data_IF_205901913715
#
_entry.id   IF_205901913715
#
_cell.length_a   1.000
_cell.length_b   1.000
_cell.length_c   1.000
_cell.angle_alpha   90.00
_cell.angle_beta   90.00
_cell.angle_gamma   90.00
#
_symmetry.space_group_name_H-M   'P 1'
#
loop_
_entity.id
_entity.type
_entity.pdbx_description
1 polymer ?
#
# COMPACT_ATOMS: atom_id res chain seq x y z
N UNK A 1 -21.21 16.00 -10.23
CA UNK A 1 -22.33 15.10 -9.83
C UNK A 1 -22.04 14.23 -8.85
N UNK A 2 -22.75 13.69 -7.92
CA UNK A 2 -22.24 12.80 -7.08
C UNK A 2 -20.92 11.51 -7.70
N UNK A 3 -20.93 11.08 -8.93
CA UNK A 3 -20.01 10.08 -9.35
C UNK A 3 -18.05 10.69 -8.99
N UNK A 4 -18.39 11.78 -8.85
CA UNK A 4 -16.78 12.27 -8.98
C UNK A 4 -15.91 11.95 -8.12
N UNK A 5 -17.03 11.12 -7.09
CA UNK A 5 -16.29 10.97 -5.63
C UNK A 5 -15.92 9.12 -5.38
N UNK A 6 -15.84 8.74 -6.34
CA UNK A 6 -15.89 7.06 -6.59
C UNK A 6 -14.46 7.11 -6.98
N UNK A 7 -13.29 6.42 -6.47
CA UNK A 7 -12.03 5.88 -6.64
C UNK A 7 -12.11 4.54 -6.72
N UNK A 8 -11.57 3.80 -8.29
CA UNK A 8 -11.63 2.51 -8.29
C UNK A 8 -10.34 1.93 -8.42
N UNK A 9 -10.34 0.97 -7.96
CA UNK A 9 -8.40 0.18 -7.98
C UNK A 9 -8.73 -1.39 -8.56
N UNK A 10 -8.06 -1.80 -9.61
CA UNK A 10 -8.14 -3.47 -9.88
C UNK A 10 -7.43 -3.83 -8.95
N UNK A 11 -7.75 -4.82 -8.01
CA UNK A 11 -6.67 -5.34 -7.09
C UNK A 11 -5.95 -6.52 -7.68
N UNK A 12 -6.35 -7.33 -8.55
CA UNK A 12 -5.13 -8.07 -9.55
C UNK A 12 -3.52 -7.23 -9.87
N UNK A 13 -4.02 -5.95 -9.72
CA UNK A 13 -2.72 -4.87 -10.64
C UNK A 13 -2.25 -4.05 -9.22
N UNK A 14 -3.06 -3.81 -8.21
CA UNK A 14 -2.74 -2.90 -7.38
C UNK A 14 -1.18 -3.44 -6.61
N UNK A 15 -0.61 -1.95 -6.39
CA UNK A 15 0.60 -2.80 -5.03
C UNK A 15 0.21 -3.20 -4.41
N UNK A 16 1.84 -3.93 -3.59
CA UNK A 16 1.11 -5.15 -2.69
C UNK A 16 0.70 -4.03 -1.33
N UNK A 17 1.36 -2.48 -1.19
CA UNK A 17 0.60 -1.69 -0.33
C UNK A 17 -0.63 -1.54 -0.11
N UNK A 18 -1.47 -0.97 -1.16
CA UNK A 18 -2.23 -0.71 -1.34
C UNK A 18 -3.40 -1.94 -1.27
N UNK A 19 -2.67 -2.82 -2.04
CA UNK A 19 -3.73 -4.41 -1.54
C UNK A 19 -4.00 -4.55 -0.29
N UNK A 20 -2.75 -4.22 0.35
CA UNK A 20 -2.67 -5.07 1.51
C UNK A 20 -3.58 -3.75 2.71
N UNK A 21 -3.29 -2.67 2.28
CA UNK A 21 -4.24 -1.51 3.29
C UNK A 21 -5.47 -1.87 2.85
N UNK A 22 -5.93 -2.51 1.87
CA UNK A 22 -7.30 -2.24 0.86
C UNK A 22 -7.94 -3.67 1.94
N UNK A 23 -7.34 -4.82 1.96
CA UNK A 23 -7.45 -5.94 2.87
C UNK A 23 -7.69 -5.96 3.93
N UNK A 24 -7.02 -5.66 4.93
CA UNK A 24 -6.98 -5.00 5.92
C UNK A 24 -7.69 -3.86 6.39
N UNK A 25 -8.34 -3.12 6.19
CA UNK A 25 -9.15 -2.52 6.52
C UNK A 25 -10.75 -2.53 5.63
N UNK A 26 -10.58 -2.84 4.61
CA UNK A 26 -11.49 -3.03 4.03
C UNK A 26 -12.80 -4.06 4.26
N UNK A 27 -14.36 -3.84 3.94
CA UNK A 27 -15.65 -4.63 4.23
C UNK A 27 -15.45 -5.07 2.71
N UNK A 28 -15.65 -6.43 2.62
CA UNK A 28 -16.37 -7.66 1.27
C UNK A 28 -17.87 -6.89 1.21
N UNK A 29 -18.11 -6.10 0.16
CA UNK A 29 -19.13 -5.72 -0.11
C UNK A 29 -19.89 -6.86 -1.27
N UNK A 30 -19.42 -7.25 -2.18
CA UNK A 30 -19.98 -8.90 -2.75
C UNK A 30 -18.82 -10.24 -2.96
N UNK A 31 -19.23 -11.26 -3.23
CA UNK A 31 -18.28 -11.91 -3.62
C UNK A 31 -18.88 -13.20 -2.48
N UNK A 32 -17.62 -14.54 -2.78
CA UNK A 32 -17.25 -15.46 -1.57
C UNK A 32 -16.63 -14.95 -0.36
N UNK A 33 -17.08 -15.53 0.86
CA UNK A 33 -16.07 -14.70 1.68
C UNK A 33 -14.86 -15.26 2.48
N UNK A 34 -15.08 -16.99 1.87
CA UNK A 34 -13.88 -17.88 2.16
C UNK A 34 -12.27 -17.58 1.14
N UNK A 35 -13.09 -17.04 -0.25
CA UNK A 35 -12.25 -16.42 -1.14
C UNK A 35 -11.35 -14.62 -0.73
N UNK A 36 -12.08 -13.71 0.28
CA UNK A 36 -11.80 -12.93 0.59
C UNK A 36 -10.85 -13.42 1.72
N UNK A 37 -11.20 -14.06 2.31
CA UNK A 37 -9.97 -14.26 3.81
C UNK A 37 -8.75 -15.14 3.00
N UNK A 38 -8.45 -15.37 1.64
CA UNK A 38 -7.67 -16.04 1.41
C UNK A 38 -7.16 -14.96 0.87
N UNK A 39 -7.34 -13.59 0.12
CA UNK A 39 -7.01 -12.52 -0.22
C UNK A 39 -6.70 -12.19 0.77
N UNK A 40 -6.99 -12.08 1.82
CA UNK A 40 -6.16 -10.95 2.81
C UNK A 40 -5.32 -11.77 3.52
N UNK A 41 -5.04 -13.13 3.53
CA UNK A 41 -3.82 -13.73 4.31
C UNK A 41 -2.73 -13.55 3.01
N UNK A 42 -2.81 -13.56 2.01
CA UNK A 42 -2.04 -13.54 0.61
C UNK A 42 -1.35 -12.48 0.69
N UNK A 43 -1.88 -11.20 1.21
CA UNK A 43 -2.19 -9.65 0.89
C UNK A 43 -1.19 -9.31 2.36
N UNK A 44 -0.94 -10.15 3.19
CA UNK A 44 -0.77 -9.92 4.00
C UNK A 44 0.62 -10.71 3.93
N UNK A 45 0.97 -11.38 3.71
CA UNK A 45 2.02 -12.14 3.55
C UNK A 45 2.83 -11.62 2.64
N UNK A 46 2.67 -11.14 1.55
CA UNK A 46 3.16 -10.66 0.56
C UNK A 46 3.45 -9.04 0.75
N UNK A 47 3.09 -8.02 1.85
CA UNK A 47 3.28 -7.25 2.67
C UNK A 47 4.17 -7.25 3.65
N UNK A 48 4.18 -8.10 4.43
CA UNK A 48 5.48 -8.72 5.54
C UNK A 48 6.42 -8.72 4.53
N UNK A 49 6.94 -9.73 3.83
CA UNK A 49 7.69 -10.43 2.79
C UNK A 49 8.26 -8.73 1.99
N UNK A 50 7.63 -8.00 1.55
CA UNK A 50 8.22 -6.89 1.15
C UNK A 50 8.46 -5.36 1.98
N UNK A 51 8.20 -5.51 3.06
CA UNK A 51 8.37 -4.66 4.55
C UNK A 51 9.63 -3.95 4.27
N UNK A 52 10.90 -5.17 4.21
CA UNK A 52 12.12 -4.73 4.01
C UNK A 52 12.73 -3.65 3.32
N UNK A 53 12.05 -3.76 2.11
CA UNK A 53 12.17 -2.61 0.89
C UNK A 53 11.64 -1.58 1.23
N UNK A 54 10.47 -1.28 1.33
CA UNK A 54 9.89 -0.13 2.14
C UNK A 54 10.58 0.78 3.10
N UNK A 55 11.23 -0.07 4.47
CA UNK A 55 11.67 0.64 5.35
C UNK A 55 12.99 0.81 4.88
N UNK A 56 13.52 0.33 3.56
CA UNK A 56 14.77 0.70 2.98
C UNK A 56 14.68 2.00 1.66
N UNK A 57 13.74 2.23 1.18
CA UNK A 57 12.77 3.36 0.32
C UNK A 57 12.84 4.11 1.68
N UNK A 58 12.26 4.30 2.53
CA UNK A 58 12.38 5.18 3.82
C UNK A 58 13.68 5.56 4.28
N UNK A 59 14.62 5.06 4.16
CA UNK A 59 15.87 5.60 4.88
C UNK A 59 17.03 5.85 3.69
N UNK A 60 16.04 6.12 2.27
CA UNK A 60 16.72 6.19 1.39
C UNK A 60 16.04 7.77 0.91
N UNK A 61 15.18 8.11 1.40
CA UNK A 61 14.30 9.44 1.02
C UNK A 61 14.96 10.37 2.19
N UNK A 62 14.75 9.77 3.36
CA UNK A 62 15.14 10.67 4.62
C UNK A 62 16.14 11.22 4.58
N UNK A 63 17.68 10.48 4.24
CA UNK A 63 19.07 10.69 3.79
C UNK A 63 18.83 11.83 2.58
N UNK A 64 18.02 11.43 1.77
CA UNK A 64 18.07 12.37 0.18
C UNK A 64 17.43 13.84 0.97
N UNK A 65 16.07 13.72 1.64
CA UNK A 65 16.00 14.92 2.16
C UNK A 65 16.92 15.73 2.94
N UNK A 66 17.81 14.89 3.73
CA UNK A 66 18.60 15.45 5.05
C UNK A 66 19.68 16.73 3.76
N UNK A 67 20.01 15.77 2.86
CA UNK A 67 21.27 16.60 1.81
C UNK A 67 20.60 18.01 1.34
N UNK A 68 19.57 17.62 0.82
CA UNK A 68 18.61 18.10 0.58
C UNK A 68 18.47 20.22 1.37
N UNK A 69 18.46 19.22 2.49
CA UNK A 69 18.12 20.58 3.43
C UNK A 69 19.75 21.16 4.20
N UNK A 70 20.83 20.60 4.27
CA UNK A 70 21.43 20.43 4.31
C UNK A 70 21.81 21.92 3.04
N UNK A 71 21.76 21.56 1.90
CA UNK A 71 22.58 21.97 0.74
C UNK A 71 21.53 23.47 0.55
N UNK A 72 20.24 23.59 1.18
CA UNK A 72 19.08 25.23 1.17
C UNK A 72 19.67 25.80 2.38
N UNK A 73 20.33 24.90 3.25
CA UNK A 73 20.34 25.95 4.69
C UNK A 73 22.16 26.95 4.32
N UNK A 74 22.40 27.21 3.64
CA UNK A 74 23.40 27.83 2.86
C UNK A 74 22.68 29.00 2.33
#
# INVERSE_FOLDING_TARGET
ANEDKIDLTDLNNANILLRYEITKNGVLLFGDPQDYEELKAFSFRDYVDAKPLFDLEDKIIKKRLSFIKESLAV
#
